data_IF_515731070739
#
_entry.id   IF_515731070739
#
_cell.length_a   1.000
_cell.length_b   1.000
_cell.length_c   1.000
_cell.angle_alpha   90.00
_cell.angle_beta   90.00
_cell.angle_gamma   90.00
#
_symmetry.space_group_name_H-M   'P 1'
#
loop_
_entity.id
_entity.type
_entity.pdbx_description
1 polymer ?
#
# COMPACT_ATOMS: atom_id res chain seq x y z
N UNK A 1 2.78 30.07 -12.99
CA UNK A 1 3.84 29.92 -13.73
C UNK A 1 3.08 30.32 -14.97
N UNK A 2 3.51 31.16 -16.08
CA UNK A 2 2.83 31.51 -17.16
C UNK A 2 3.14 30.33 -18.55
N UNK A 3 1.89 29.67 -18.92
CA UNK A 3 2.48 29.21 -20.10
C UNK A 3 2.69 29.89 -21.16
N UNK A 4 4.18 29.47 -21.86
CA UNK A 4 4.33 30.47 -22.98
C UNK A 4 3.20 30.34 -24.09
N UNK A 5 3.28 31.47 -24.83
CA UNK A 5 2.03 31.86 -26.20
C UNK A 5 2.32 30.31 -26.87
N UNK A 6 0.78 30.23 -27.05
CA UNK A 6 -0.01 28.87 -27.87
C UNK A 6 0.11 29.55 -29.07
N UNK A 7 0.40 28.78 -29.97
CA UNK A 7 0.65 29.07 -31.62
C UNK A 7 -0.38 28.12 -32.12
N UNK A 8 -0.56 28.17 -33.22
CA UNK A 8 -1.85 27.63 -34.35
C UNK A 8 -1.96 26.11 -34.26
N UNK A 9 -2.21 25.26 -34.00
CA UNK A 9 -2.25 23.86 -34.22
C UNK A 9 -3.22 23.32 -35.22
N UNK A 10 -3.14 22.20 -35.68
CA UNK A 10 -4.85 21.45 -36.30
C UNK A 10 -5.88 20.83 -35.16
N UNK A 11 -6.57 21.32 -35.46
CA UNK A 11 -7.86 20.89 -34.41
C UNK A 11 -9.03 19.99 -34.37
N UNK A 12 -7.99 19.01 -36.04
CA UNK A 12 -9.10 17.58 -36.13
C UNK A 12 -8.19 16.46 -35.72
N UNK A 13 -6.97 16.95 -35.52
CA UNK A 13 -6.15 15.53 -34.76
C UNK A 13 -6.44 15.26 -33.81
N UNK A 14 -6.28 14.03 -33.43
CA UNK A 14 -7.07 13.38 -31.83
C UNK A 14 -5.69 12.39 -31.58
N UNK A 15 -5.31 12.08 -30.65
CA UNK A 15 -4.52 11.45 -30.02
C UNK A 15 -5.23 10.96 -28.69
N UNK A 16 -4.53 9.98 -28.39
CA UNK A 16 -4.89 9.49 -26.94
C UNK A 16 -4.59 10.27 -25.44
N UNK A 17 -3.11 10.62 -26.20
CA UNK A 17 -2.59 11.32 -24.84
C UNK A 17 -2.52 12.85 -24.74
N UNK A 18 -3.86 13.47 -25.36
CA UNK A 18 -3.97 14.75 -25.95
C UNK A 18 -3.29 15.08 -27.13
N UNK A 19 -3.30 16.58 -27.13
CA UNK A 19 -2.52 17.23 -28.51
C UNK A 19 -1.99 18.93 -27.42
N UNK A 20 -2.10 19.75 -28.92
CA UNK A 20 -1.20 20.35 -28.24
C UNK A 20 -1.85 21.38 -27.41
N UNK A 21 -1.48 22.09 -26.00
CA UNK A 21 -1.77 22.62 -24.91
C UNK A 21 -2.91 22.46 -24.30
N UNK A 22 -3.50 21.04 -24.42
CA UNK A 22 -4.60 20.34 -23.88
C UNK A 22 -4.92 20.82 -22.67
N UNK A 23 -6.36 21.76 -22.64
CA UNK A 23 -6.89 22.51 -20.96
C UNK A 23 -8.14 21.80 -20.83
N UNK A 24 -8.67 20.81 -20.52
CA UNK A 24 -9.78 19.90 -20.63
C UNK A 24 -10.65 20.34 -19.29
N UNK A 25 -11.67 21.01 -19.59
CA UNK A 25 -12.84 21.61 -18.64
C UNK A 25 -12.76 20.79 -17.90
N UNK A 26 -12.78 19.07 -17.16
CA UNK A 26 -12.80 18.32 -16.08
C UNK A 26 -12.09 17.59 -16.10
N UNK A 27 -10.18 18.55 -15.83
CA UNK A 27 -8.99 17.62 -15.59
C UNK A 27 -9.58 16.71 -14.34
N UNK A 28 -9.83 17.47 -13.44
CA UNK A 28 -9.84 17.27 -11.34
C UNK A 28 -10.70 16.25 -11.20
N UNK A 29 -12.22 15.79 -12.29
CA UNK A 29 -12.70 14.80 -11.86
C UNK A 29 -12.20 13.86 -12.96
N UNK A 30 -11.98 13.79 -13.93
CA UNK A 30 -11.03 12.67 -14.32
C UNK A 30 -9.78 12.25 -14.06
N UNK A 31 -9.43 13.09 -13.55
CA UNK A 31 -8.04 12.34 -12.23
C UNK A 31 -7.85 11.73 -11.31
N UNK A 32 -9.59 12.32 -10.66
CA UNK A 32 -10.31 11.86 -9.52
C UNK A 32 -10.95 10.73 -9.53
N UNK A 33 -11.53 10.06 -10.62
CA UNK A 33 -11.77 8.75 -10.85
C UNK A 33 -11.14 7.80 -11.60
N UNK A 34 -9.96 8.27 -12.30
CA UNK A 34 -8.84 7.48 -12.41
C UNK A 34 -7.95 7.05 -10.92
N UNK A 35 -7.77 8.24 -10.52
CA UNK A 35 -7.10 7.57 -9.51
C UNK A 35 -7.90 6.95 -7.99
N UNK A 36 -9.08 7.00 -7.72
CA UNK A 36 -10.26 6.08 -7.24
C UNK A 36 -10.02 4.76 -8.25
N UNK A 37 -10.49 4.41 -9.30
CA UNK A 37 -10.21 3.29 -10.12
C UNK A 37 -8.79 3.02 -9.84
N UNK A 38 -7.63 3.14 -10.05
CA UNK A 38 -6.17 2.65 -9.57
C UNK A 38 -5.94 2.00 -8.05
N UNK A 39 -6.54 3.41 -7.13
CA UNK A 39 -6.84 2.84 -5.47
C UNK A 39 -7.41 1.74 -5.42
N UNK A 40 -8.83 1.39 -6.09
CA UNK A 40 -9.67 0.10 -5.73
C UNK A 40 -8.79 -0.95 -6.30
N UNK A 41 -8.61 -1.01 -7.37
CA UNK A 41 -7.46 -2.35 -7.91
C UNK A 41 -6.27 -2.47 -7.03
N UNK A 42 -5.39 -1.76 -6.62
CA UNK A 42 -4.37 -1.72 -5.90
C UNK A 42 -4.84 -2.12 -4.75
N UNK A 43 -5.93 -2.04 -3.87
CA UNK A 43 -6.38 -2.54 -2.64
C UNK A 43 -7.10 -4.01 -2.67
N UNK A 44 -7.59 -4.18 -3.62
CA UNK A 44 -8.43 -6.24 -4.18
C UNK A 44 -6.60 -6.50 -4.15
N UNK A 45 -6.06 -6.15 -4.91
CA UNK A 45 -4.29 -6.71 -5.20
C UNK A 45 -4.03 -7.01 -4.31
N UNK A 46 -3.25 -5.93 -3.39
CA UNK A 46 -2.88 -6.15 -1.61
C UNK A 46 -3.48 -6.72 -0.86
N UNK A 47 -4.81 -7.30 -0.82
CA UNK A 47 -5.76 -7.77 0.30
C UNK A 47 -5.22 -9.52 -0.20
N UNK A 48 -5.79 -9.63 -1.37
CA UNK A 48 -5.09 -11.07 -2.19
C UNK A 48 -4.12 -11.23 -1.79
N UNK A 49 -2.98 -10.32 -2.08
CA UNK A 49 -1.30 -10.69 -1.84
C UNK A 49 -1.28 -10.39 -0.66
N UNK A 50 -1.42 -9.81 0.50
CA UNK A 50 -1.37 -10.12 1.75
C UNK A 50 -2.03 -11.49 2.73
N UNK A 51 -2.92 -12.15 2.08
CA UNK A 51 -3.50 -13.34 2.41
C UNK A 51 -2.73 -14.76 1.90
N UNK A 52 -2.35 -14.65 0.92
CA UNK A 52 -1.84 -14.98 0.82
C UNK A 52 0.28 -15.50 0.32
N UNK A 53 0.91 -14.20 1.05
CA UNK A 53 2.60 -13.93 1.68
C UNK A 53 2.18 -15.13 2.20
N UNK A 54 3.35 -16.42 1.69
CA UNK A 54 3.72 -17.20 3.02
C UNK A 54 5.91 -17.17 2.99
N UNK A 55 6.37 -16.87 4.06
CA UNK A 55 7.65 -16.81 3.95
C UNK A 55 8.19 -18.27 4.31
N UNK A 56 9.36 -18.56 4.03
CA UNK A 56 10.31 -19.81 4.57
C UNK A 56 10.73 -19.20 5.62
N UNK A 57 10.81 -18.18 5.98
CA UNK A 57 12.07 -17.95 7.05
C UNK A 57 11.49 -16.70 7.56
N UNK A 58 11.86 -16.58 9.00
CA UNK A 58 11.46 -15.39 9.81
C UNK A 58 12.03 -14.32 9.51
N UNK A 59 11.79 -13.30 9.94
CA UNK A 59 12.53 -12.09 9.18
C UNK A 59 13.38 -11.60 10.97
N UNK A 60 14.67 -11.14 10.13
CA UNK A 60 15.76 -10.63 11.33
C UNK A 60 15.31 -9.38 11.72
N UNK A 61 14.56 -8.45 11.39
CA UNK A 61 14.25 -7.11 11.98
C UNK A 61 12.76 -6.74 11.73
N UNK A 62 12.25 -5.68 11.98
CA UNK A 62 10.78 -5.48 11.60
C UNK A 62 10.88 -5.06 10.57
N UNK A 63 9.95 -5.85 9.37
CA UNK A 63 9.56 -4.72 7.97
C UNK A 63 7.58 -4.43 8.18
N UNK A 64 7.72 -3.74 7.31
CA UNK A 64 6.33 -2.93 6.70
C UNK A 64 5.74 -4.38 6.74
N UNK A 65 5.33 -5.01 5.91
CA UNK A 65 4.69 -6.53 5.02
C UNK A 65 3.78 -7.03 6.81
N UNK A 66 4.95 -7.00 8.13
CA UNK A 66 4.42 -7.72 9.45
C UNK A 66 3.14 -6.88 9.61
N UNK A 67 2.61 -5.40 9.05
CA UNK A 67 1.57 -4.50 9.67
C UNK A 67 0.24 -5.34 9.30
N UNK A 68 0.26 -6.25 7.92
CA UNK A 68 -0.93 -6.52 7.28
C UNK A 68 -0.80 -8.07 6.65
N UNK A 69 0.75 -8.39 6.71
CA UNK A 69 0.38 -10.07 6.15
C UNK A 69 -0.28 -11.06 7.29
N UNK A 70 -1.29 -11.79 7.01
CA UNK A 70 -1.87 -12.62 7.69
C UNK A 70 -1.01 -13.73 8.49
N UNK A 71 0.17 -14.25 8.07
CA UNK A 71 1.29 -14.89 8.65
C UNK A 71 1.15 -14.52 10.17
N UNK A 72 1.61 -12.98 10.60
CA UNK A 72 1.77 -12.16 11.92
C UNK A 72 0.28 -12.04 12.53
N UNK A 73 -0.97 -12.03 11.92
CA UNK A 73 -1.90 -11.60 12.51
C UNK A 73 -2.90 -12.70 13.03
N UNK A 74 -3.22 -14.04 12.16
CA UNK A 74 -3.16 -15.48 12.38
C UNK A 74 -2.96 -16.02 13.57
N UNK A 75 -3.56 -16.27 14.65
CA UNK A 75 -3.04 -16.80 15.72
C UNK A 75 -2.01 -18.55 15.49
N UNK A 76 -2.80 -18.89 14.46
CA UNK A 76 -1.95 -20.31 14.21
C UNK A 76 -0.52 -20.26 13.65
N UNK A 77 -0.60 -19.20 12.97
CA UNK A 77 1.10 -18.87 12.07
C UNK A 77 1.77 -18.20 13.29
N UNK A 78 1.00 -17.55 13.92
CA UNK A 78 2.04 -16.81 15.30
C UNK A 78 2.65 -18.16 16.31
N UNK A 79 1.51 -19.13 16.20
CA UNK A 79 2.13 -20.07 17.55
C UNK A 79 3.13 -21.23 16.72
N UNK A 80 3.62 -20.88 15.40
CA UNK A 80 4.21 -22.04 14.33
C UNK A 80 5.78 -20.94 14.38
N UNK A 81 5.49 -19.77 14.57
CA UNK A 81 6.62 -19.31 14.31
C UNK A 81 7.17 -19.06 15.55
N UNK A 82 6.35 -18.48 17.13
CA UNK A 82 6.85 -18.91 18.59
C UNK A 82 7.91 -20.00 18.23
N UNK A 83 7.28 -21.16 18.02
CA UNK A 83 7.83 -22.74 18.47
C UNK A 83 9.28 -22.57 17.39
N UNK A 84 9.49 -22.08 16.08
CA UNK A 84 10.11 -22.00 15.65
C UNK A 84 11.65 -20.92 15.83
N UNK A 85 10.91 -19.57 16.76
CA UNK A 85 12.07 -18.95 17.44
C UNK A 85 12.48 -18.99 19.05
N UNK A 86 11.76 -20.25 19.28
CA UNK A 86 12.17 -21.04 20.68
C UNK A 86 13.29 -21.86 20.14
N UNK A 87 13.21 -22.95 19.03
CA UNK A 87 14.12 -22.93 18.76
C UNK A 87 16.08 -22.41 18.30
N UNK A 88 15.67 -21.57 17.65
CA UNK A 88 16.60 -20.55 17.02
C UNK A 88 17.22 -19.66 18.50
N UNK A 89 16.63 -19.70 19.53
CA UNK A 89 17.13 -18.66 20.45
C UNK A 89 16.57 -17.32 20.42
N UNK A 90 15.32 -17.23 18.98
CA UNK A 90 14.75 -15.86 18.69
C UNK A 90 13.57 -15.60 19.43
N UNK A 91 13.18 -14.10 19.91
CA UNK A 91 12.08 -13.50 20.38
C UNK A 91 11.04 -13.67 19.30
N UNK A 92 10.03 -12.99 19.39
CA UNK A 92 8.65 -12.98 18.25
C UNK A 92 9.00 -11.47 18.30
N UNK A 93 8.66 -11.04 17.09
CA UNK A 93 9.09 -9.38 17.16
C UNK A 93 7.47 -8.77 16.97
N UNK A 94 6.96 -7.97 17.61
CA UNK A 94 5.83 -7.22 17.33
C UNK A 94 5.45 -6.70 15.93
N UNK A 95 4.99 -7.27 15.53
CA UNK A 95 4.44 -6.77 14.03
C UNK A 95 3.72 -5.46 14.16
N UNK A 96 3.36 -4.50 15.05
CA UNK A 96 2.97 -3.52 15.39
C UNK A 96 4.25 -2.51 16.27
N UNK A 97 4.66 -1.62 15.51
CA UNK A 97 5.78 -0.43 16.27
C UNK A 97 5.31 0.27 17.42
N UNK A 98 5.50 0.09 18.80
CA UNK A 98 5.71 1.47 19.13
C UNK A 98 4.96 2.48 18.54
N UNK A 99 5.85 3.13 17.50
CA UNK A 99 5.87 4.33 16.97
C UNK A 99 4.59 4.53 15.78
N UNK A 100 3.86 3.23 15.43
CA UNK A 100 2.96 3.22 14.70
C UNK A 100 2.02 4.27 15.37
N UNK A 101 1.54 5.29 14.23
CA UNK A 101 0.65 6.36 14.79
C UNK A 101 -1.08 5.75 15.10
N UNK A 102 -1.11 4.29 14.43
CA UNK A 102 -2.47 3.84 14.77
C UNK A 102 -2.30 2.51 15.81
N UNK A 103 -1.45 2.44 16.66
CA UNK A 103 -1.24 1.39 17.51
C UNK A 103 -1.88 1.72 18.63
N UNK A 104 -2.94 0.98 19.09
CA UNK A 104 -4.32 1.78 20.16
C UNK A 104 -3.43 1.07 21.48
N UNK A 105 -3.12 2.19 22.02
CA UNK A 105 -2.31 2.13 23.28
C UNK A 105 -3.38 1.20 24.22
N UNK A 106 -3.28 -0.21 24.34
CA UNK A 106 -3.73 -0.70 25.47
C UNK A 106 -3.65 0.02 26.67
N UNK A 107 -5.00 0.24 27.09
CA UNK A 107 -5.34 0.67 28.68
C UNK A 107 -5.12 0.32 29.73
N UNK A 108 -3.72 0.60 30.33
CA UNK A 108 -2.85 -0.06 31.40
C UNK A 108 -4.02 -0.27 32.42
N UNK A 109 -4.88 -0.94 32.79
CA UNK A 109 -5.18 -1.33 33.92
C UNK A 109 -5.01 -0.84 34.78
N UNK A 110 -5.22 -0.41 36.04
CA UNK A 110 -4.62 -0.24 37.01
C UNK A 110 -4.98 -1.02 38.03
#
# INVERSE_FOLDING_TARGET
MGGGGKYPYPKWVWSYYGGWWPSPKRVVTNSLITGAGIAGLLTLVWNFSANHELRHRYPDRWIPSMLWSREFHDPAFKAMWEEQLAKEGRQWIEPIPDWWPFKKQQAKDV
#
